data_IF_125028232802
#
_entry.id   IF_125028232802
#
_cell.length_a   1.000
_cell.length_b   1.000
_cell.length_c   1.000
_cell.angle_alpha   90.00
_cell.angle_beta   90.00
_cell.angle_gamma   90.00
#
_symmetry.space_group_name_H-M   'P 1'
#
loop_
_entity.id
_entity.type
_entity.pdbx_description
1 polymer ?
#
# COMPACT_ATOMS: atom_id res chain seq x y z
N UNK A 1 -28.44 -52.50 20.66
CA UNK A 1 -30.15 -51.52 20.06
C UNK A 1 -29.66 -50.32 19.78
N UNK A 2 -30.16 -49.26 19.03
CA UNK A 2 -29.56 -48.07 18.64
C UNK A 2 -29.81 -46.93 19.93
N UNK A 3 -29.30 -45.87 19.63
CA UNK A 3 -29.36 -44.85 18.62
C UNK A 3 -28.03 -43.96 19.19
N UNK A 4 -26.99 -43.43 18.24
CA UNK A 4 -27.28 -41.97 17.70
C UNK A 4 -26.30 -41.21 18.50
N UNK A 5 -25.24 -40.57 18.32
CA UNK A 5 -24.69 -39.37 18.23
C UNK A 5 -25.22 -37.95 18.29
N UNK A 6 -24.76 -37.64 19.73
CA UNK A 6 -24.62 -35.83 19.48
C UNK A 6 -23.78 -35.44 19.10
N UNK A 7 -23.18 -35.56 17.49
CA UNK A 7 -21.77 -34.54 16.90
C UNK A 7 -22.86 -33.15 17.33
N UNK A 8 -22.19 -32.20 18.30
CA UNK A 8 -22.15 -31.05 18.27
C UNK A 8 -21.45 -30.28 16.71
N UNK A 9 -22.12 -29.79 15.69
CA UNK A 9 -21.44 -29.75 14.74
C UNK A 9 -20.98 -28.10 14.76
N UNK A 10 -19.56 -27.85 14.40
CA UNK A 10 -18.66 -27.07 14.47
C UNK A 10 -19.15 -26.10 12.80
N UNK A 11 -20.11 -25.51 12.93
CA UNK A 11 -20.34 -24.66 11.96
C UNK A 11 -19.45 -23.59 11.68
N UNK A 12 -18.23 -23.73 10.64
CA UNK A 12 -17.21 -22.66 10.44
C UNK A 12 -18.30 -21.50 9.41
N UNK A 13 -18.24 -20.67 10.04
CA UNK A 13 -18.13 -19.39 9.34
C UNK A 13 -17.13 -18.95 8.66
N UNK A 14 -17.49 -19.12 7.30
CA UNK A 14 -16.15 -18.72 6.13
C UNK A 14 -16.45 -17.49 5.83
N UNK A 15 -16.37 -16.71 6.13
CA UNK A 15 -16.10 -15.11 5.85
C UNK A 15 -15.14 -14.54 5.20
N UNK A 16 -15.77 -14.26 3.61
CA UNK A 16 -14.97 -14.12 2.81
C UNK A 16 -14.46 -12.43 2.67
N UNK A 17 -13.29 -12.93 2.80
CA UNK A 17 -12.16 -11.78 2.71
C UNK A 17 -12.21 -11.07 1.81
N UNK A 18 -13.02 -10.49 1.12
CA UNK A 18 -13.01 -9.48 0.04
C UNK A 18 -11.69 -8.61 -0.18
N UNK A 19 -10.88 -8.51 -1.60
CA UNK A 19 -9.50 -8.24 -1.90
C UNK A 19 -10.31 -7.28 -2.83
N UNK A 20 -9.43 -5.99 -2.76
CA UNK A 20 -9.47 -4.64 -3.76
C UNK A 20 -8.57 -3.82 -3.89
N UNK A 21 -8.64 -3.34 -5.00
CA UNK A 21 -7.78 -2.33 -5.27
C UNK A 21 -7.76 -1.10 -5.31
N UNK A 22 -6.88 -0.58 -4.88
CA UNK A 22 -7.42 1.34 -4.41
C UNK A 22 -6.33 2.04 -5.62
N UNK A 23 -6.41 3.08 -6.16
CA UNK A 23 -5.19 3.82 -6.39
C UNK A 23 -5.53 5.29 -5.72
N UNK A 24 -4.04 5.82 -5.06
CA UNK A 24 -3.95 7.07 -4.44
C UNK A 24 -3.26 7.53 -5.22
N UNK A 25 -4.06 8.96 -5.76
CA UNK A 25 -3.67 10.07 -6.56
C UNK A 25 -3.08 11.30 -5.94
N UNK A 26 -2.32 11.95 -6.04
CA UNK A 26 -2.07 13.81 -5.20
C UNK A 26 -0.46 13.82 -5.51
N UNK A 27 -0.01 14.76 -4.92
CA UNK A 27 1.26 15.33 -4.51
C UNK A 27 1.71 14.18 -3.77
N UNK A 28 3.21 13.63 -4.14
CA UNK A 28 3.70 13.23 -3.04
C UNK A 28 4.57 14.82 -1.97
N UNK A 29 4.37 15.09 -0.57
CA UNK A 29 4.81 16.34 -0.18
C UNK A 29 6.36 16.25 0.20
N UNK A 30 6.39 15.13 0.68
CA UNK A 30 7.53 14.83 1.42
C UNK A 30 8.03 13.24 1.31
N UNK A 31 9.36 13.04 1.00
CA UNK A 31 10.15 11.40 1.13
C UNK A 31 11.30 11.87 1.75
N UNK A 32 11.57 10.44 2.63
CA UNK A 32 13.16 10.33 3.39
C UNK A 32 13.32 8.77 2.89
N UNK A 33 14.47 8.41 3.26
CA UNK A 33 15.04 6.85 3.42
C UNK A 33 15.36 6.92 4.77
N UNK A 34 15.63 5.50 5.45
CA UNK A 34 15.76 5.38 7.02
C UNK A 34 17.49 4.50 6.38
N UNK A 35 17.48 4.50 7.50
CA UNK A 35 18.78 3.78 7.66
C UNK A 35 19.02 2.16 7.21
N UNK A 36 17.62 1.43 7.63
CA UNK A 36 17.38 0.45 7.48
C UNK A 36 17.11 0.62 5.74
N UNK A 37 16.91 1.05 5.23
CA UNK A 37 16.72 0.99 3.59
C UNK A 37 15.12 1.29 3.00
N UNK A 38 13.90 1.54 4.72
CA UNK A 38 13.01 1.53 3.98
C UNK A 38 12.70 3.53 3.48
N UNK A 39 12.26 3.01 2.31
CA UNK A 39 11.46 4.52 1.40
C UNK A 39 10.20 4.98 2.10
N UNK A 40 9.78 6.21 2.34
CA UNK A 40 8.85 6.35 3.27
C UNK A 40 8.05 7.88 2.66
N UNK A 41 7.03 7.70 2.11
CA UNK A 41 6.16 8.87 1.55
C UNK A 41 5.30 9.71 2.61
N UNK A 42 4.97 11.00 2.14
CA UNK A 42 3.64 11.48 2.85
C UNK A 42 3.00 12.21 1.27
N UNK A 43 1.70 11.71 0.91
CA UNK A 43 0.92 12.75 -0.40
C UNK A 43 -0.16 12.71 0.25
N UNK A 44 -0.61 13.59 -0.70
CA UNK A 44 -1.72 14.61 0.03
C UNK A 44 -3.14 13.89 0.07
N UNK A 45 -2.85 12.68 -0.24
CA UNK A 45 -4.26 11.69 -0.04
C UNK A 45 -4.71 11.12 1.13
N UNK A 46 -3.27 11.09 2.49
CA UNK A 46 -3.88 10.59 3.61
C UNK A 46 -3.19 11.25 4.60
N UNK A 47 -2.24 12.30 4.86
CA UNK A 47 -1.59 13.13 5.34
C UNK A 47 -1.12 12.08 6.92
N UNK A 48 -0.24 11.55 6.46
CA UNK A 48 0.62 10.61 7.16
C UNK A 48 1.66 10.03 6.36
N UNK A 49 2.68 9.51 6.68
CA UNK A 49 4.07 8.66 6.03
C UNK A 49 3.22 7.19 5.88
N UNK A 50 3.20 6.52 4.75
CA UNK A 50 3.49 4.97 4.37
C UNK A 50 4.79 4.57 3.48
N UNK A 51 5.33 3.75 4.03
CA UNK A 51 6.09 2.86 3.48
C UNK A 51 5.97 2.15 1.92
N UNK A 52 6.80 2.78 0.91
CA UNK A 52 6.60 2.05 -0.44
C UNK A 52 7.68 1.41 -0.85
N UNK A 53 8.78 1.33 -0.04
CA UNK A 53 9.33 0.07 -0.40
C UNK A 53 10.46 -0.02 0.54
N UNK A 54 11.72 -0.72 0.04
CA UNK A 54 12.67 -0.97 1.04
C UNK A 54 13.78 -1.40 0.09
N UNK A 55 14.88 -0.49 -0.05
CA UNK A 55 16.23 -0.21 -0.81
C UNK A 55 17.20 -1.31 -0.77
N UNK A 56 16.86 -2.48 0.47
CA UNK A 56 18.00 -3.74 0.97
C UNK A 56 17.03 -5.10 0.73
N UNK A 57 15.84 -4.76 0.21
CA UNK A 57 15.12 -6.06 0.19
C UNK A 57 15.37 -6.66 -1.73
N UNK A 58 15.18 -8.08 -1.90
CA UNK A 58 15.42 -8.34 -2.86
C UNK A 58 14.90 -7.58 -4.26
N UNK A 59 14.15 -6.60 -3.92
CA UNK A 59 13.87 -5.84 -5.41
C UNK A 59 14.23 -4.40 -5.04
N UNK A 60 15.58 -4.34 -4.60
CA UNK A 60 16.48 -2.96 -3.93
C UNK A 60 16.29 -2.30 -5.50
N UNK A 61 16.36 -2.93 -6.44
CA UNK A 61 16.59 -1.81 -7.68
C UNK A 61 15.35 -1.24 -8.52
N UNK A 62 14.22 -1.84 -8.16
CA UNK A 62 12.78 -1.37 -7.98
C UNK A 62 12.77 -0.30 -7.18
N UNK A 63 13.10 -0.42 -5.99
CA UNK A 63 12.60 0.83 -5.08
C UNK A 63 13.68 2.07 -5.14
N UNK A 64 14.59 1.62 -5.39
CA UNK A 64 15.86 3.29 -5.91
C UNK A 64 15.14 3.95 -7.24
N UNK A 65 14.88 3.09 -7.98
CA UNK A 65 13.86 3.82 -9.55
C UNK A 65 12.77 4.22 -9.22
N UNK A 66 11.96 3.67 -8.16
CA UNK A 66 10.84 4.61 -7.36
C UNK A 66 10.97 5.34 -6.61
N UNK A 67 12.12 5.70 -5.97
CA UNK A 67 12.36 6.59 -5.26
C UNK A 67 13.28 7.73 -6.22
N UNK A 68 13.72 7.37 -7.53
CA UNK A 68 13.79 8.41 -8.21
C UNK A 68 12.30 9.07 -8.68
N UNK A 69 11.54 7.99 -8.92
CA UNK A 69 10.23 8.69 -9.60
C UNK A 69 9.38 9.56 -8.37
N UNK A 70 9.86 9.46 -7.31
CA UNK A 70 9.21 9.98 -6.10
C UNK A 70 9.53 11.53 -6.10
N UNK A 71 11.51 11.51 -5.96
CA UNK A 71 12.07 12.91 -6.25
C UNK A 71 11.62 13.55 -6.92
N UNK A 72 11.59 13.13 -8.32
CA UNK A 72 11.18 13.75 -9.76
C UNK A 72 9.47 14.68 -9.57
N UNK A 73 8.87 13.59 -9.24
CA UNK A 73 6.96 14.19 -8.89
C UNK A 73 7.34 15.61 -8.18
N UNK A 74 8.52 15.34 -6.64
CA UNK A 74 8.15 16.57 -5.86
C UNK A 74 8.72 17.54 -6.64
N UNK A 75 10.24 17.30 -7.23
CA UNK A 75 10.69 18.52 -7.78
C UNK A 75 10.19 19.01 -8.89
N UNK A 76 9.39 18.48 -9.71
CA UNK A 76 8.89 19.17 -10.80
C UNK A 76 6.91 18.89 -10.11
N UNK A 77 6.69 19.09 -8.90
CA UNK A 77 5.09 19.22 -8.70
C UNK A 77 4.02 18.71 -9.53
N UNK A 78 4.12 17.31 -9.61
CA UNK A 78 3.18 16.23 -10.70
C UNK A 78 2.71 15.89 -9.43
N UNK A 79 1.96 15.12 -10.07
CA UNK A 79 1.07 14.14 -9.33
C UNK A 79 1.30 12.58 -9.53
N UNK A 80 1.49 11.63 -8.78
CA UNK A 80 1.68 10.58 -8.70
C UNK A 80 0.42 9.27 -8.63
N UNK A 81 0.12 8.72 -9.15
CA UNK A 81 -0.53 7.48 -8.60
C UNK A 81 0.22 6.31 -8.34
N UNK A 82 -0.12 5.63 -6.84
CA UNK A 82 0.30 4.62 -6.12
C UNK A 82 -0.70 3.70 -5.98
N UNK A 83 -0.48 2.37 -6.78
CA UNK A 83 -1.34 1.53 -6.60
C UNK A 83 -1.77 0.13 -5.64
N UNK A 84 -2.35 -0.04 -4.98
CA UNK A 84 -2.21 -1.35 -3.87
C UNK A 84 -3.43 -2.04 -4.80
N UNK A 85 -3.29 -3.62 -4.31
CA UNK A 85 -3.77 -4.59 -4.69
C UNK A 85 -4.03 -5.19 -3.34
N UNK A 86 -4.78 -6.10 -2.93
CA UNK A 86 -4.73 -6.92 -1.94
C UNK A 86 -5.89 -6.81 -0.77
N UNK A 87 -6.05 -5.05 -0.80
CA UNK A 87 -6.35 -4.35 0.55
C UNK A 87 -7.44 -5.01 1.01
N UNK A 88 -8.02 -4.45 2.30
CA UNK A 88 -9.25 -4.80 2.94
C UNK A 88 -10.41 -4.19 2.27
N UNK A 89 -11.89 -4.12 1.77
CA UNK A 89 -12.96 -3.75 1.73
C UNK A 89 -13.12 -2.00 1.89
N UNK A 90 -12.71 -2.15 3.44
CA UNK A 90 -12.84 -0.51 4.54
C UNK A 90 -11.27 0.01 3.69
N UNK A 91 -10.32 -0.66 3.86
CA UNK A 91 -9.40 0.01 3.22
C UNK A 91 -9.58 1.28 2.05
N UNK A 92 -9.10 2.56 2.34
CA UNK A 92 -8.61 3.88 1.35
C UNK A 92 -7.76 4.36 1.51
N UNK A 93 -7.38 5.38 0.66
CA UNK A 93 -6.16 6.02 0.71
C UNK A 93 -5.92 6.85 1.84
N UNK A 94 -7.17 7.49 2.30
CA UNK A 94 -6.87 7.94 3.95
C UNK A 94 -6.87 7.17 5.24
N UNK A 95 -7.05 5.66 4.97
CA UNK A 95 -7.17 4.75 5.85
C UNK A 95 -5.86 3.42 5.65
N UNK A 96 -5.30 4.11 5.10
CA UNK A 96 -4.27 2.88 4.52
C UNK A 96 -3.22 2.81 5.59
N UNK A 97 -2.51 1.72 6.37
CA UNK A 97 -1.57 1.13 7.48
C UNK A 97 -0.48 2.35 7.12
N UNK A 98 0.01 2.80 8.00
CA UNK A 98 1.37 3.51 7.51
C UNK A 98 2.81 2.96 8.23
N UNK A 99 3.59 3.53 7.83
CA UNK A 99 5.23 3.13 8.52
C UNK A 99 4.79 1.42 7.63
N UNK A 100 5.37 0.95 8.79
CA UNK A 100 6.27 -0.86 8.09
C UNK A 100 5.07 -1.57 7.68
N UNK A 101 3.84 -1.28 8.76
CA UNK A 101 2.59 -1.61 8.62
C UNK A 101 1.78 -1.49 6.94
N UNK A 102 2.52 -0.89 6.51
CA UNK A 102 1.82 -0.38 5.29
C UNK A 102 2.31 -1.12 4.17
N UNK A 103 1.14 -1.77 2.91
CA UNK A 103 1.05 -2.49 2.36
C UNK A 103 2.19 -1.91 1.05
N UNK A 104 2.92 -3.07 0.72
CA UNK A 104 3.58 -2.47 -0.69
C UNK A 104 3.12 -2.22 -1.86
N UNK A 105 3.06 -1.48 -2.42
CA UNK A 105 2.73 -0.63 -3.89
C UNK A 105 2.89 -1.42 -5.09
N UNK A 106 1.54 -2.17 -5.61
CA UNK A 106 2.29 -2.84 -6.78
C UNK A 106 2.88 -1.98 -8.17
N UNK A 107 2.58 -0.86 -8.22
CA UNK A 107 2.98 0.33 -9.19
C UNK A 107 3.11 1.71 -8.46
N UNK A 108 4.17 2.54 -9.20
CA UNK A 108 4.56 4.13 -8.57
C UNK A 108 4.21 4.50 -10.21
N UNK A 109 2.54 5.83 -10.74
CA UNK A 109 2.96 6.28 -11.90
C UNK A 109 3.42 7.80 -11.52
N UNK A 110 4.13 8.14 -12.39
CA UNK A 110 4.17 10.08 -12.07
C UNK A 110 3.96 10.75 -13.52
N UNK A 111 2.87 11.69 -13.56
CA UNK A 111 2.22 12.16 -14.66
C UNK A 111 1.42 13.52 -13.87
N UNK A 112 1.24 14.10 -15.10
CA UNK A 112 0.98 15.53 -14.82
C UNK A 112 -0.50 16.09 -14.49
N UNK A 113 -0.38 16.91 -13.29
CA UNK A 113 -1.66 16.80 -12.76
C UNK A 113 -3.19 17.47 -13.56
N UNK A 114 -2.66 17.38 -14.96
CA UNK A 114 -3.89 18.17 -15.69
C UNK A 114 -4.02 17.25 -17.29
N UNK A 115 -3.94 16.13 -17.04
CA UNK A 115 -4.62 15.40 -18.18
C UNK A 115 -5.65 14.05 -17.84
#
# INVERSE_FOLDING_TARGET
>A
MFRILGVIGFIALSSSVSAKTIYCVGKVENSFIEANGNVHVAGTWHGSWQRICNTNDQDAVRCSLWTSYIVTAIQNNLDVTIQYQGVSNETSCSSLPTYASAPQPNYIMVHNAQR
#
